data_IF_631554596435
#
_entry.id   IF_631554596435
#
_cell.length_a   1.000
_cell.length_b   1.000
_cell.length_c   1.000
_cell.angle_alpha   90.00
_cell.angle_beta   90.00
_cell.angle_gamma   90.00
#
_symmetry.space_group_name_H-M   'P 1'
#
loop_
_entity.id
_entity.type
_entity.pdbx_description
1 polymer ?
#
# COMPACT_ATOMS: atom_id res chain seq x y z
N UNK A 1 20.49 -62.32 -16.58
CA UNK A 1 19.63 -60.99 -17.73
C UNK A 1 19.57 -59.83 -17.11
N UNK A 2 20.68 -59.21 -16.91
CA UNK A 2 20.67 -57.80 -16.48
C UNK A 2 20.08 -57.04 -17.25
N UNK A 3 18.99 -56.43 -17.48
CA UNK A 3 18.56 -55.12 -18.15
C UNK A 3 18.62 -53.86 -16.69
N UNK A 4 19.91 -53.46 -17.41
CA UNK A 4 20.13 -52.24 -17.02
C UNK A 4 19.66 -50.77 -18.05
N UNK A 5 19.00 -50.85 -16.88
CA UNK A 5 18.06 -49.45 -17.44
C UNK A 5 19.30 -48.31 -18.17
N UNK A 6 19.74 -47.78 -18.70
CA UNK A 6 20.48 -46.38 -18.53
C UNK A 6 19.36 -45.18 -18.35
N UNK A 7 19.29 -44.71 -17.01
CA UNK A 7 18.57 -43.72 -17.30
C UNK A 7 19.30 -42.57 -18.16
N UNK A 8 18.60 -42.17 -19.02
CA UNK A 8 19.18 -41.06 -19.76
C UNK A 8 18.97 -39.84 -19.20
N UNK A 9 20.20 -39.02 -18.49
CA UNK A 9 20.09 -38.41 -17.96
C UNK A 9 19.83 -36.64 -18.61
N UNK A 10 18.24 -36.46 -18.88
CA UNK A 10 17.96 -35.91 -19.78
C UNK A 10 18.23 -34.81 -18.71
N UNK A 11 19.21 -34.15 -18.53
CA UNK A 11 19.10 -32.78 -17.32
C UNK A 11 18.59 -31.86 -18.42
N UNK A 12 17.34 -31.12 -17.73
CA UNK A 12 16.64 -29.80 -18.58
C UNK A 12 17.69 -28.90 -18.53
N UNK A 13 17.48 -28.41 -19.59
CA UNK A 13 19.04 -27.38 -20.35
C UNK A 13 18.59 -26.06 -19.91
N UNK A 14 18.06 -25.93 -18.76
CA UNK A 14 17.97 -24.54 -17.56
C UNK A 14 17.99 -24.75 -16.13
N UNK A 15 18.67 -24.19 -15.60
CA UNK A 15 18.32 -24.11 -13.56
C UNK A 15 17.46 -23.86 -13.59
N UNK A 16 16.71 -24.70 -12.17
CA UNK A 16 15.82 -24.41 -11.94
C UNK A 16 15.17 -23.17 -11.46
N UNK A 17 16.41 -22.04 -11.16
CA UNK A 17 15.93 -20.52 -10.67
C UNK A 17 15.46 -19.69 -12.07
N UNK A 18 15.88 -20.80 -13.44
CA UNK A 18 15.51 -20.04 -14.80
C UNK A 18 14.01 -20.33 -15.18
N UNK A 19 13.82 -21.85 -14.66
CA UNK A 19 12.82 -22.33 -14.90
C UNK A 19 11.25 -21.54 -14.09
N UNK A 20 11.84 -21.48 -12.71
CA UNK A 20 11.23 -20.32 -11.85
C UNK A 20 11.17 -19.03 -12.70
N UNK A 21 12.05 -18.57 -13.07
CA UNK A 21 11.56 -16.92 -13.72
C UNK A 21 10.32 -16.98 -14.91
N UNK A 22 10.64 -18.29 -15.88
CA UNK A 22 10.33 -17.95 -17.29
C UNK A 22 8.89 -18.59 -16.45
N UNK A 23 8.79 -19.37 -15.47
CA UNK A 23 7.10 -19.42 -15.50
C UNK A 23 6.65 -18.18 -14.74
N UNK A 24 7.49 -17.60 -13.99
CA UNK A 24 6.71 -16.28 -13.31
C UNK A 24 6.33 -15.12 -14.43
N UNK A 25 6.40 -15.60 -15.45
CA UNK A 25 6.10 -14.23 -16.34
C UNK A 25 4.71 -14.80 -17.43
N UNK A 26 5.11 -16.18 -16.80
CA UNK A 26 3.37 -16.86 -17.45
C UNK A 26 2.06 -16.66 -16.30
N UNK A 27 0.91 -16.57 -17.48
CA UNK A 27 -0.60 -16.07 -16.78
C UNK A 27 -0.71 -17.16 -15.77
N UNK A 28 -1.32 -17.01 -14.57
CA UNK A 28 -2.37 -17.78 -14.15
C UNK A 28 -2.75 -18.99 -14.96
N UNK A 29 -3.25 -18.54 -16.03
CA UNK A 29 -4.40 -19.86 -17.12
C UNK A 29 -2.79 -20.36 -17.62
N UNK A 30 -2.33 -20.43 -17.63
CA UNK A 30 -1.73 -21.48 -18.56
C UNK A 30 -0.30 -22.10 -17.52
N UNK A 31 -0.30 -21.26 -16.20
CA UNK A 31 0.65 -22.56 -15.11
C UNK A 31 -0.18 -23.61 -14.97
N UNK A 32 -1.51 -23.90 -15.18
CA UNK A 32 -1.72 -25.17 -14.90
C UNK A 32 -1.19 -26.83 -16.02
N UNK A 33 -0.93 -26.21 -17.25
CA UNK A 33 -0.45 -26.76 -18.13
C UNK A 33 1.11 -27.41 -17.79
N UNK A 34 1.81 -26.37 -17.46
CA UNK A 34 2.69 -26.18 -16.89
C UNK A 34 3.29 -27.71 -16.03
N UNK A 35 2.10 -27.52 -15.10
CA UNK A 35 2.08 -28.62 -14.48
C UNK A 35 2.19 -30.16 -15.18
N UNK A 36 1.66 -30.44 -16.39
CA UNK A 36 1.63 -31.76 -16.84
C UNK A 36 2.69 -31.93 -18.09
N UNK A 37 3.73 -31.35 -18.04
CA UNK A 37 4.69 -31.41 -18.59
C UNK A 37 5.95 -32.32 -17.76
N UNK A 38 6.34 -31.87 -16.89
CA UNK A 38 7.12 -32.76 -15.99
C UNK A 38 6.73 -32.56 -14.50
N UNK A 39 7.94 -33.61 -13.59
CA UNK A 39 7.56 -33.04 -12.06
C UNK A 39 8.04 -32.56 -11.27
N UNK A 40 9.73 -31.47 -12.17
CA UNK A 40 10.26 -30.37 -11.92
C UNK A 40 9.19 -29.17 -12.40
N UNK A 41 8.89 -29.24 -13.51
CA UNK A 41 7.64 -27.67 -13.53
C UNK A 41 6.66 -28.04 -12.85
N UNK A 42 5.77 -28.72 -12.25
CA UNK A 42 4.88 -29.18 -11.45
C UNK A 42 4.89 -28.73 -10.60
N UNK A 43 5.96 -29.11 -9.67
CA UNK A 43 6.44 -28.70 -8.49
C UNK A 43 6.79 -26.55 -8.46
N UNK A 44 7.50 -26.51 -9.24
CA UNK A 44 7.80 -24.58 -9.75
C UNK A 44 6.51 -24.39 -9.76
N UNK A 45 5.20 -24.97 -11.03
CA UNK A 45 4.31 -23.69 -11.21
C UNK A 45 3.41 -24.06 -10.29
N UNK A 46 3.13 -24.93 -9.23
CA UNK A 46 1.92 -25.05 -8.05
C UNK A 46 2.64 -23.84 -6.79
N UNK A 47 3.74 -23.60 -7.02
CA UNK A 47 4.49 -22.83 -5.68
C UNK A 47 3.80 -21.72 -6.30
N UNK A 48 3.73 -21.13 -7.77
CA UNK A 48 3.34 -19.82 -8.42
C UNK A 48 2.01 -19.93 -8.77
N UNK A 49 0.91 -21.51 -8.74
CA UNK A 49 -0.63 -21.34 -8.51
C UNK A 49 -1.58 -20.60 -7.35
N UNK A 50 -0.31 -21.35 -6.58
CA UNK A 50 -1.03 -21.49 -4.94
C UNK A 50 -0.75 -20.14 -4.11
N UNK A 51 0.32 -19.38 -4.69
CA UNK A 51 0.97 -18.09 -3.83
C UNK A 51 -0.15 -17.49 -3.22
N UNK A 52 -1.35 -17.52 -3.45
CA UNK A 52 -2.73 -16.22 -3.34
C UNK A 52 -3.90 -17.14 -3.69
N UNK A 53 -4.48 -16.79 -2.31
CA UNK A 53 -5.80 -17.29 -2.00
C UNK A 53 -6.76 -16.04 -2.24
N UNK A 54 -8.42 -16.30 -2.69
CA UNK A 54 -9.50 -14.76 -2.67
C UNK A 54 -10.39 -15.71 -2.27
N UNK A 55 -10.71 -15.75 -1.10
CA UNK A 55 -11.95 -16.20 -0.43
C UNK A 55 -13.22 -14.95 0.08
N UNK A 56 -12.77 -13.96 -0.93
CA UNK A 56 -14.11 -12.90 -0.72
C UNK A 56 -15.31 -13.13 -1.49
N UNK A 57 -16.96 -12.98 -0.92
CA UNK A 57 -17.52 -13.62 -1.53
C UNK A 57 -18.69 -12.20 -2.34
N UNK A 58 -17.85 -10.78 -2.39
CA UNK A 58 -18.19 -9.78 -2.70
C UNK A 58 -18.53 -10.20 -4.32
N UNK A 59 -17.70 -10.73 -5.42
CA UNK A 59 -18.03 -11.65 -6.12
C UNK A 59 -19.13 -12.24 -7.01
N UNK A 60 -18.97 -13.21 -5.73
CA UNK A 60 -20.68 -14.66 -5.64
C UNK A 60 -20.59 -14.98 -4.50
N UNK A 61 -22.21 -14.75 -3.61
CA UNK A 61 -21.84 -15.17 -2.44
C UNK A 61 -21.40 -17.04 -2.27
N UNK A 62 -20.71 -17.47 -2.19
CA UNK A 62 -20.39 -18.85 -2.06
C UNK A 62 -21.13 -19.65 -0.87
N UNK A 63 -21.60 -20.56 -1.12
CA UNK A 63 -22.14 -21.39 -0.46
C UNK A 63 -20.92 -21.64 1.13
N UNK A 64 -21.33 -21.38 2.08
CA UNK A 64 -20.27 -21.46 3.39
C UNK A 64 -19.67 -23.58 3.03
N UNK A 65 -20.42 -24.40 2.55
CA UNK A 65 -19.49 -25.58 2.56
C UNK A 65 -18.59 -25.21 1.32
N UNK A 66 -18.73 -24.71 0.52
CA UNK A 66 -18.19 -24.29 -0.69
C UNK A 66 -16.31 -24.19 -0.18
N UNK A 67 -16.99 -23.11 0.61
CA UNK A 67 -16.19 -22.23 1.53
C UNK A 67 -14.83 -23.07 2.02
N UNK A 68 -15.62 -23.63 3.11
CA UNK A 68 -15.12 -24.46 4.04
C UNK A 68 -13.91 -26.06 3.10
N UNK A 69 -14.60 -26.29 2.14
CA UNK A 69 -13.68 -27.12 1.09
C UNK A 69 -12.81 -26.17 0.44
N UNK A 70 -12.97 -25.17 -0.06
CA UNK A 70 -12.04 -24.54 -0.79
C UNK A 70 -10.23 -24.11 0.19
N UNK A 71 -10.88 -23.73 1.80
CA UNK A 71 -10.26 -23.66 2.82
C UNK A 71 -9.42 -25.04 3.13
N UNK A 72 -9.81 -26.19 2.85
CA UNK A 72 -9.89 -27.72 3.46
C UNK A 72 -8.95 -27.58 2.53
N UNK A 73 -8.98 -27.68 1.15
CA UNK A 73 -8.11 -27.85 -0.06
C UNK A 73 -6.70 -27.16 0.26
N UNK A 74 -6.28 -25.75 0.52
CA UNK A 74 -5.66 -24.92 0.01
C UNK A 74 -4.95 -24.87 1.72
N UNK A 75 -5.46 -25.88 2.60
CA UNK A 75 -4.40 -25.78 4.03
C UNK A 75 -3.82 -27.06 4.21
N UNK A 76 -4.20 -28.06 2.87
CA UNK A 76 -3.29 -29.33 3.00
C UNK A 76 -1.59 -29.48 2.87
N UNK A 77 -1.23 -30.34 3.10
CA UNK A 77 0.18 -30.56 3.60
C UNK A 77 1.00 -30.23 2.24
N UNK A 78 0.11 -29.99 1.30
CA UNK A 78 0.97 -29.71 -0.63
C UNK A 78 0.70 -28.91 -0.86
N UNK A 79 -0.28 -27.86 -0.27
CA UNK A 79 -0.32 -26.23 -0.91
C UNK A 79 -0.25 -25.61 0.38
N UNK A 80 -0.28 -25.42 1.58
CA UNK A 80 0.17 -24.66 2.41
C UNK A 80 1.38 -24.25 2.62
N UNK A 81 2.27 -24.90 2.43
CA UNK A 81 3.58 -24.02 2.18
C UNK A 81 3.85 -23.03 1.22
N UNK A 82 2.85 -22.99 0.29
CA UNK A 82 3.39 -22.20 -0.75
C UNK A 82 2.29 -20.98 -1.08
N UNK A 83 1.33 -20.68 0.17
CA UNK A 83 0.90 -19.47 0.54
C UNK A 83 1.55 -18.66 0.92
N UNK A 84 1.32 -17.51 0.18
CA UNK A 84 1.93 -16.07 0.61
C UNK A 84 0.88 -14.58 0.80
N UNK A 85 0.17 -14.93 0.35
CA UNK A 85 -1.30 -14.05 0.31
C UNK A 85 -2.55 -14.46 0.70
N UNK A 86 -3.25 -14.07 1.65
CA UNK A 86 -5.00 -15.05 1.47
C UNK A 86 -5.16 -13.64 1.92
N UNK A 87 -7.10 -13.29 1.04
CA UNK A 87 -7.68 -12.82 0.82
C UNK A 87 -9.09 -13.63 1.78
N UNK A 88 -9.74 -13.11 3.18
CA UNK A 88 -10.61 -13.93 3.40
C UNK A 88 -11.82 -12.49 3.99
N UNK A 89 -13.29 -12.83 2.84
CA UNK A 89 -14.42 -11.81 3.76
C UNK A 89 -15.76 -12.16 2.42
N UNK A 90 -16.56 -11.52 2.82
CA UNK A 90 -18.26 -11.95 1.82
C UNK A 90 -19.44 -12.33 2.47
N UNK A 91 -19.07 -13.28 3.22
CA UNK A 91 -20.38 -13.66 4.35
C UNK A 91 -20.55 -13.73 5.57
N UNK A 92 -20.87 -12.74 6.55
CA UNK A 92 -21.47 -12.65 7.80
C UNK A 92 -21.44 -14.00 8.16
N UNK A 93 -20.69 -14.55 9.14
CA UNK A 93 -21.30 -16.12 10.04
C UNK A 93 -19.85 -17.10 9.80
N UNK A 94 -19.33 -16.89 8.28
CA UNK A 94 -18.64 -18.13 7.74
C UNK A 94 -17.53 -18.04 8.09
N UNK A 95 -16.63 -17.09 7.96
CA UNK A 95 -15.65 -16.59 9.00
C UNK A 95 -15.38 -16.81 10.80
N UNK A 96 -14.98 -17.31 11.16
CA UNK A 96 -14.86 -17.91 12.84
C UNK A 96 -13.71 -17.65 13.28
N UNK A 97 -13.51 -18.02 14.53
CA UNK A 97 -12.36 -18.38 15.02
C UNK A 97 -11.45 -19.37 14.83
N UNK A 98 -11.76 -20.74 14.73
CA UNK A 98 -11.27 -21.97 14.19
C UNK A 98 -10.36 -21.39 13.09
N UNK A 99 -10.79 -20.66 11.84
CA UNK A 99 -9.82 -20.45 11.08
C UNK A 99 -8.74 -19.63 11.37
N UNK A 100 -8.61 -19.17 12.32
CA UNK A 100 -7.81 -18.12 12.83
C UNK A 100 -6.48 -19.02 13.83
N UNK A 101 -7.13 -20.11 14.30
CA UNK A 101 -6.66 -20.96 15.27
C UNK A 101 -6.27 -22.00 14.50
N UNK A 102 -6.72 -22.52 13.71
CA UNK A 102 -6.48 -23.76 13.17
C UNK A 102 -6.02 -24.19 11.76
N UNK A 103 -6.32 -23.32 11.25
CA UNK A 103 -6.27 -22.97 9.33
C UNK A 103 -5.07 -21.89 8.92
N UNK A 104 -4.62 -20.69 9.38
CA UNK A 104 -4.27 -19.84 9.21
C UNK A 104 -2.91 -19.89 9.69
N UNK A 105 -1.83 -20.61 10.69
CA UNK A 105 -1.14 -21.09 11.27
C UNK A 105 -0.41 -22.21 10.76
N UNK A 106 -1.31 -23.07 9.37
CA UNK A 106 -0.55 -24.40 8.59
C UNK A 106 0.10 -23.25 7.49
N UNK A 107 -0.24 -22.13 6.96
CA UNK A 107 0.73 -21.18 5.93
C UNK A 107 1.61 -20.73 6.92
N UNK A 108 2.27 -21.63 6.67
CA UNK A 108 4.11 -21.48 7.27
C UNK A 108 4.63 -20.03 6.44
N UNK A 109 4.19 -19.71 5.29
CA UNK A 109 5.08 -19.02 4.42
C UNK A 109 3.85 -17.54 4.05
N UNK A 110 3.05 -17.46 4.85
CA UNK A 110 2.08 -16.41 4.68
C UNK A 110 2.56 -15.47 5.64
N UNK A 111 2.70 -14.00 4.15
CA UNK A 111 2.89 -12.83 4.50
C UNK A 111 1.95 -11.95 4.71
N UNK A 112 1.23 -11.73 3.98
CA UNK A 112 0.22 -10.83 3.54
C UNK A 112 -1.73 -11.22 3.63
N UNK A 113 -2.58 -11.07 4.61
CA UNK A 113 -3.66 -11.49 4.75
C UNK A 113 -4.51 -10.01 4.89
N UNK A 114 -5.36 -10.02 3.98
CA UNK A 114 -6.60 -9.14 3.84
C UNK A 114 -7.78 -9.98 4.47
N UNK A 115 -7.82 -9.00 5.10
CA UNK A 115 -9.70 -9.17 5.81
C UNK A 115 -11.01 -8.37 5.47
N UNK A 116 -11.90 -9.06 5.16
CA UNK A 116 -12.92 -7.72 4.40
C UNK A 116 -13.96 -8.57 4.79
N UNK A 117 -14.90 -7.13 5.28
CA UNK A 117 -16.59 -7.77 6.53
C UNK A 117 -16.15 -8.84 7.40
N UNK A 118 -14.97 -8.59 7.72
CA UNK A 118 -15.18 -9.59 8.71
C UNK A 118 -14.88 -9.00 10.33
N UNK A 119 -16.38 -9.46 11.39
CA UNK A 119 -16.35 -9.27 12.85
C UNK A 119 -15.18 -9.93 13.32
N UNK A 120 -14.36 -8.75 13.77
CA UNK A 120 -13.24 -9.38 14.56
C UNK A 120 -13.29 -9.50 15.82
N UNK A 121 -12.95 -10.27 16.46
CA UNK A 121 -13.13 -10.76 17.97
C UNK A 121 -11.71 -10.92 18.54
N UNK A 122 -12.09 -10.17 20.05
CA UNK A 122 -10.59 -10.88 20.77
C UNK A 122 -9.68 -11.95 20.48
N UNK A 123 -10.58 -13.26 20.58
CA UNK A 123 -9.78 -14.96 19.99
C UNK A 123 -9.62 -14.63 18.53
N UNK A 124 -9.68 -14.00 17.78
CA UNK A 124 -9.52 -13.91 15.92
C UNK A 124 -7.84 -13.35 16.30
N UNK A 125 -7.93 -12.07 17.29
CA UNK A 125 -6.78 -11.11 17.50
C UNK A 125 -5.59 -11.90 17.61
N UNK A 126 -5.83 -12.98 18.72
CA UNK A 126 -4.58 -13.72 19.65
C UNK A 126 -4.30 -14.61 18.50
N UNK A 127 -5.35 -15.51 17.63
CA UNK A 127 -5.17 -16.04 16.45
C UNK A 127 -3.53 -15.45 15.57
N UNK A 128 -4.01 -14.17 15.05
CA UNK A 128 -3.90 -13.12 14.23
C UNK A 128 -2.14 -12.63 14.73
N UNK A 129 -1.81 -12.63 16.26
CA UNK A 129 -0.19 -12.93 16.61
C UNK A 129 0.57 -13.75 16.79
N UNK A 130 -0.03 -15.00 16.70
CA UNK A 130 0.48 -16.07 16.31
C UNK A 130 1.26 -16.36 14.75
N UNK A 131 0.80 -15.59 13.92
CA UNK A 131 0.78 -15.57 12.65
C UNK A 131 2.39 -14.33 12.00
N UNK A 132 3.38 -15.27 11.58
CA UNK A 132 4.30 -13.76 10.88
C UNK A 132 3.74 -13.28 10.22
N UNK A 133 3.03 -12.41 9.86
CA UNK A 133 2.60 -11.50 8.92
C UNK A 133 3.20 -10.23 8.53
N UNK A 134 3.88 -9.65 7.15
CA UNK A 134 4.58 -8.80 7.17
C UNK A 134 3.63 -7.53 6.44
N UNK A 135 2.21 -7.86 5.99
CA UNK A 135 1.63 -6.73 5.74
C UNK A 135 0.07 -7.42 6.64
N UNK A 136 -1.19 -6.91 7.11
CA UNK A 136 -2.30 -6.83 7.10
C UNK A 136 -3.22 -5.58 6.61
N UNK A 137 -4.08 -5.95 5.92
CA UNK A 137 -5.19 -5.23 5.34
C UNK A 137 -6.80 -5.62 5.89
N UNK A 138 -7.45 -4.49 6.79
CA UNK A 138 -9.14 -4.50 7.06
C UNK A 138 -9.51 -3.61 6.33
N UNK A 139 -10.18 -4.14 5.69
CA UNK A 139 -11.39 -3.74 4.80
C UNK A 139 -12.72 -3.96 5.56
N UNK A 140 -13.36 -2.84 5.91
CA UNK A 140 -15.01 -2.60 7.01
C UNK A 140 -15.05 -4.11 7.65
N UNK A 141 -14.10 -4.18 8.56
CA UNK A 141 -13.82 -5.17 9.37
C UNK A 141 -14.37 -5.03 10.79
N UNK A 142 -15.69 -4.85 11.46
CA UNK A 142 -16.00 -4.11 12.65
C UNK A 142 -15.43 -5.31 13.73
N UNK A 143 -15.62 -4.61 14.92
CA UNK A 143 -15.10 -5.04 16.36
C UNK A 143 -14.75 -4.36 17.06
N UNK A 144 -14.65 -4.37 18.59
CA UNK A 144 -14.07 -4.01 19.73
C UNK A 144 -12.39 -4.89 19.70
N UNK A 145 -11.67 -4.23 19.04
CA UNK A 145 -10.44 -4.80 19.04
C UNK A 145 -9.68 -5.11 20.70
N UNK A 146 -10.49 -4.71 21.49
CA UNK A 146 -9.88 -4.71 22.66
C UNK A 146 -8.06 -4.29 22.91
N UNK A 147 -7.50 -4.45 24.15
CA UNK A 147 -6.41 -4.55 24.18
C UNK A 147 -5.85 -6.15 24.18
N UNK A 148 -5.40 -7.23 23.39
CA UNK A 148 -4.73 -8.28 23.63
C UNK A 148 -3.44 -8.40 24.47
N UNK A 149 -3.34 -9.59 25.14
CA UNK A 149 -2.23 -9.66 25.84
C UNK A 149 -0.96 -9.49 24.92
N UNK A 150 -0.93 -10.11 23.73
CA UNK A 150 0.12 -10.38 23.04
C UNK A 150 -0.25 -9.51 21.82
N UNK A 151 0.95 -8.22 21.22
CA UNK A 151 0.88 -7.32 20.56
C UNK A 151 0.78 -8.04 19.03
N UNK A 152 0.37 -7.70 18.04
CA UNK A 152 0.16 -8.70 16.59
C UNK A 152 1.76 -7.53 15.80
N UNK A 153 2.49 -8.47 15.77
CA UNK A 153 3.68 -7.81 14.81
C UNK A 153 3.58 -7.64 13.43
N UNK A 154 3.44 -7.01 12.65
CA UNK A 154 3.16 -6.72 11.09
C UNK A 154 4.17 -5.39 10.70
N UNK A 155 4.56 -5.53 9.86
CA UNK A 155 5.37 -4.07 8.92
C UNK A 155 4.64 -3.26 8.17
N UNK A 156 3.31 -3.67 7.63
CA UNK A 156 2.14 -3.20 6.53
C UNK A 156 1.44 -3.60 7.29
N UNK A 157 0.15 -1.72 7.70
CA UNK A 157 -1.01 -1.90 8.46
C UNK A 157 -1.72 -0.89 7.59
N UNK A 158 -2.97 -1.51 6.92
CA UNK A 158 -3.76 -0.82 5.94
C UNK A 158 -5.65 -0.97 6.25
N UNK A 159 -6.08 0.23 7.08
CA UNK A 159 -7.35 -0.35 7.72
C UNK A 159 -8.60 1.02 6.45
N UNK A 160 -9.32 0.21 5.93
CA UNK A 160 -10.07 0.27 4.83
C UNK A 160 -11.40 0.72 5.53
N UNK A 161 -12.53 1.59 5.39
CA UNK A 161 -13.92 1.44 5.53
C UNK A 161 -14.41 1.10 6.68
N UNK A 162 -13.40 1.12 8.11
CA UNK A 162 -14.08 0.31 9.29
C UNK A 162 -14.39 1.05 9.74
N UNK A 163 -15.49 2.29 10.00
CA UNK A 163 -16.24 3.11 10.66
C UNK A 163 -16.21 2.82 11.87
N UNK A 164 -16.77 1.46 12.03
CA UNK A 164 -17.71 1.06 13.18
C UNK A 164 -15.92 0.93 14.86
N UNK A 165 -14.99 0.55 13.93
CA UNK A 165 -13.72 0.14 14.44
C UNK A 165 -12.88 1.29 14.87
N UNK A 166 -13.20 2.58 14.02
CA UNK A 166 -12.03 3.60 13.67
C UNK A 166 -12.84 4.75 15.06
N UNK A 167 -14.39 4.32 15.44
CA UNK A 167 -14.99 5.28 16.52
C UNK A 167 -14.59 5.23 17.88
N UNK A 168 -13.83 3.85 18.17
CA UNK A 168 -13.12 4.16 19.35
C UNK A 168 -11.47 4.33 19.66
N UNK A 169 -11.31 5.76 19.48
CA UNK A 169 -10.24 6.45 20.05
C UNK A 169 -8.72 6.17 19.33
N UNK A 170 -9.04 5.21 18.50
CA UNK A 170 -7.63 4.45 17.81
C UNK A 170 -7.02 3.83 18.85
N UNK A 171 -7.96 2.72 19.91
CA UNK A 171 -7.11 2.45 20.40
C UNK A 171 -6.61 0.82 20.15
N UNK A 172 -6.87 0.91 18.90
CA UNK A 172 -6.73 -0.23 17.85
C UNK A 172 -5.50 -0.33 17.74
N UNK A 173 -4.70 0.73 17.47
CA UNK A 173 -3.47 0.84 17.46
C UNK A 173 -2.26 -0.01 18.42
N UNK A 174 -2.92 0.25 19.51
CA UNK A 174 -1.87 -0.70 20.46
C UNK A 174 -2.04 -1.57 20.51
N UNK A 175 -2.69 -2.73 19.93
CA UNK A 175 -2.52 -4.25 19.40
C UNK A 175 -2.22 -4.29 18.76
N UNK A 176 -1.19 -3.37 18.09
CA UNK A 176 0.10 -3.79 17.08
C UNK A 176 1.16 -3.47 17.59
N UNK A 177 2.44 -4.07 17.32
CA UNK A 177 3.87 -3.73 17.81
C UNK A 177 4.17 -2.69 17.36
N UNK A 178 4.27 -1.00 17.92
CA UNK A 178 4.93 -0.23 17.08
C UNK A 178 5.94 0.00 16.76
N UNK A 179 7.32 -0.83 17.29
CA UNK A 179 8.66 -0.64 16.63
C UNK A 179 9.03 -1.50 15.78
N UNK A 180 7.46 -2.21 15.01
CA UNK A 180 8.07 -2.97 13.23
C UNK A 180 7.26 -2.35 12.31
N UNK A 181 6.29 -1.65 13.23
CA UNK A 181 5.17 -0.90 12.00
C UNK A 181 5.65 0.38 11.16
N UNK A 182 5.90 -0.23 9.78
CA UNK A 182 6.75 0.54 8.80
C UNK A 182 5.45 1.78 7.93
N UNK A 183 5.01 0.52 7.71
CA UNK A 183 3.69 1.66 6.76
C UNK A 183 2.45 1.58 7.58
N UNK A 184 1.61 2.49 7.73
CA UNK A 184 0.48 2.68 7.83
C UNK A 184 -0.24 3.45 6.87
N UNK A 185 -1.83 2.93 6.70
CA UNK A 185 -2.67 3.65 6.12
C UNK A 185 -4.13 3.43 6.66
N UNK A 186 -4.83 5.23 6.97
CA UNK A 186 -6.10 4.92 7.52
C UNK A 186 -7.14 5.60 5.97
N UNK A 187 -8.31 4.64 6.37
CA UNK A 187 -8.96 4.92 4.80
C UNK A 187 -10.47 5.84 5.32
N UNK A 188 -10.71 6.26 6.60
CA UNK A 188 -12.03 6.54 7.16
C UNK A 188 -11.99 8.16 7.80
N UNK A 189 -12.81 8.74 7.77
CA UNK A 189 -12.96 9.79 8.15
C UNK A 189 -12.84 10.01 9.74
N UNK A 190 -13.34 9.23 10.59
CA UNK A 190 -13.09 9.03 11.96
C UNK A 190 -11.51 8.09 12.70
N UNK A 191 -11.09 7.36 11.30
CA UNK A 191 -10.07 6.44 12.11
C UNK A 191 -8.65 7.87 11.67
N UNK A 192 -9.13 8.56 11.06
CA UNK A 192 -7.68 9.42 10.60
C UNK A 192 -7.75 10.93 11.69
N UNK A 193 -9.15 11.22 12.09
CA UNK A 193 -8.59 12.52 13.23
C UNK A 193 -8.33 11.73 14.64
N UNK A 194 -8.81 10.82 14.69
CA UNK A 194 -8.41 9.92 15.83
C UNK A 194 -7.24 9.59 15.52
N UNK A 195 -6.72 8.94 14.81
CA UNK A 195 -5.31 8.69 14.59
C UNK A 195 -4.21 9.73 14.95
N UNK A 196 -4.48 10.85 14.32
CA UNK A 196 -3.87 12.26 14.30
C UNK A 196 -3.80 12.95 15.53
N UNK A 197 -4.96 12.36 16.86
CA UNK A 197 -4.81 13.04 18.08
C UNK A 197 -4.27 11.77 18.79
N UNK A 198 -4.15 10.65 18.67
CA UNK A 198 -3.27 9.93 19.21
C UNK A 198 -1.99 9.50 18.75
N UNK A 199 -1.47 9.94 17.40
CA UNK A 199 -0.03 9.45 16.91
C UNK A 199 1.19 10.15 18.18
N UNK A 200 0.31 11.68 18.94
CA UNK A 200 1.27 12.17 19.93
C UNK A 200 1.46 11.13 20.93
N UNK A 201 0.62 10.26 21.42
CA UNK A 201 1.17 9.32 22.71
C UNK A 201 1.23 8.07 21.90
N UNK A 202 1.44 7.59 20.70
CA UNK A 202 1.71 6.03 20.27
C UNK A 202 2.96 6.62 19.95
N UNK A 203 4.24 6.45 20.27
CA UNK A 203 5.88 6.15 20.16
C UNK A 203 5.78 5.25 18.82
N UNK A 204 5.67 5.53 17.68
CA UNK A 204 6.22 5.15 16.11
C UNK A 204 7.33 4.91 15.91
N UNK A 205 8.35 4.68 16.70
CA UNK A 205 9.31 4.91 15.77
C UNK A 205 9.94 4.35 14.21
N UNK A 206 9.45 3.15 14.03
CA UNK A 206 9.92 2.57 12.76
C UNK A 206 8.87 3.18 11.90
N UNK A 207 7.63 3.93 11.92
CA UNK A 207 6.91 4.35 10.56
C UNK A 207 7.55 5.05 10.04
N UNK A 208 7.71 4.94 8.47
CA UNK A 208 8.56 5.18 7.63
C UNK A 208 7.03 6.06 6.23
N UNK A 209 6.37 5.41 6.19
CA UNK A 209 5.38 5.81 5.39
C UNK A 209 3.40 5.86 6.39
N UNK A 210 3.20 7.04 5.84
CA UNK A 210 1.90 7.31 6.50
C UNK A 210 0.66 7.64 5.35
N UNK A 211 -0.14 6.80 5.52
CA UNK A 211 -1.20 7.19 4.42
C UNK A 211 -2.57 7.59 5.05
N UNK A 212 -2.75 9.17 4.84
CA UNK A 212 -4.36 9.55 6.06
C UNK A 212 -5.34 9.98 4.34
N UNK A 213 -6.23 9.51 4.81
CA UNK A 213 -7.91 10.02 4.52
C UNK A 213 -8.03 11.52 4.55
N UNK A 214 -8.53 12.30 3.14
CA UNK A 214 -8.54 13.78 2.98
C UNK A 214 -9.91 14.28 4.18
N UNK A 215 -11.21 13.22 4.16
CA UNK A 215 -11.96 13.40 4.95
C UNK A 215 -12.02 13.50 6.58
N UNK A 216 -10.74 13.13 7.08
CA UNK A 216 -10.78 13.05 8.63
C UNK A 216 -9.79 14.21 8.79
N UNK A 217 -8.83 14.63 7.81
CA UNK A 217 -8.01 15.50 8.04
C UNK A 217 -8.66 17.16 8.04
N UNK A 218 -10.25 16.84 7.57
CA UNK A 218 -10.71 18.29 7.93
C UNK A 218 -11.17 18.61 9.23
N UNK A 219 -11.58 17.57 9.96
CA UNK A 219 -12.00 18.03 11.30
C UNK A 219 -10.31 18.31 12.33
N UNK A 220 -9.20 17.73 11.67
CA UNK A 220 -7.95 18.35 12.50
C UNK A 220 -7.31 19.51 12.39
N UNK A 221 -6.98 20.34 13.31
CA UNK A 221 -6.78 21.65 13.28
C UNK A 221 -5.30 21.24 13.01
N UNK A 222 -4.42 22.32 12.44
CA UNK A 222 -2.88 22.57 11.88
C UNK A 222 -2.04 21.91 13.14
N UNK A 223 -2.07 22.81 14.23
CA UNK A 223 -1.34 22.44 15.29
C UNK A 223 -1.11 21.14 15.64
N UNK A 224 -2.19 20.32 15.93
CA UNK A 224 -2.37 19.11 16.23
C UNK A 224 -1.78 18.34 15.20
N UNK A 225 -1.84 18.30 13.97
CA UNK A 225 -1.36 17.55 13.28
C UNK A 225 0.43 18.30 12.79
N UNK A 226 0.88 19.37 12.85
CA UNK A 226 2.18 19.30 13.01
C UNK A 226 2.87 18.80 14.39
N UNK A 227 2.26 18.41 15.45
CA UNK A 227 2.70 17.82 16.83
C UNK A 227 2.46 16.63 16.71
N UNK A 228 1.36 16.06 15.91
CA UNK A 228 0.66 14.84 15.53
C UNK A 228 2.33 13.92 14.76
N UNK A 229 2.34 14.87 13.74
CA UNK A 229 3.83 14.33 12.62
C UNK A 229 4.97 14.51 13.43
N UNK A 230 5.92 15.50 14.62
CA UNK A 230 6.66 15.01 15.09
C UNK A 230 7.08 14.51 16.13
N UNK A 231 5.72 13.36 16.18
CA UNK A 231 5.86 11.98 17.06
C UNK A 231 6.48 10.78 15.79
N UNK A 232 6.62 11.18 14.84
CA UNK A 232 6.88 10.25 13.86
C UNK A 232 8.28 10.85 12.88
N UNK A 233 9.22 10.91 13.72
CA UNK A 233 10.79 11.68 13.14
C UNK A 233 11.58 10.24 12.16
N UNK A 234 10.64 9.13 12.32
CA UNK A 234 11.41 8.50 10.79
C UNK A 234 10.93 8.05 9.68
N UNK A 235 9.38 9.28 9.44
CA UNK A 235 9.05 8.92 8.62
C UNK A 235 9.54 10.08 6.89
N UNK A 236 9.54 9.22 6.08
CA UNK A 236 10.08 9.10 4.88
C UNK A 236 9.16 9.72 3.71
N UNK A 237 7.48 8.84 3.38
CA UNK A 237 7.25 8.93 3.00
C UNK A 237 4.90 9.75 3.47
N UNK A 238 4.81 10.82 3.05
CA UNK A 238 3.67 11.51 3.68
C UNK A 238 2.50 11.22 2.41
N UNK A 239 1.25 10.30 2.63
CA UNK A 239 0.08 10.76 1.16
C UNK A 239 -0.74 11.16 1.93
N UNK A 240 -1.07 12.18 1.59
CA UNK A 240 -2.58 12.72 1.87
C UNK A 240 -3.40 12.43 0.51
N UNK A 241 -4.59 11.30 1.00
CA UNK A 241 -4.97 10.87 -0.24
C UNK A 241 -6.58 11.46 -0.31
N UNK A 242 -7.08 11.48 -1.32
CA UNK A 242 -8.34 12.34 -1.95
C UNK A 242 -9.33 10.89 -1.59
N UNK A 243 -10.46 11.28 -0.88
CA UNK A 243 -11.26 10.05 -0.46
C UNK A 243 -12.05 10.14 -1.68
N UNK A 244 -12.77 8.71 -2.01
CA UNK A 244 -13.71 8.28 -3.23
C UNK A 244 -15.77 9.51 -3.39
N UNK A 245 -15.56 9.97 -1.73
CA UNK A 245 -16.72 10.90 -2.24
C UNK A 245 -15.85 12.57 -2.79
N UNK A 246 -16.62 12.96 -3.58
CA UNK A 246 -16.25 13.85 -3.59
C UNK A 246 -16.70 15.35 -3.38
N UNK A 247 -15.83 16.06 -2.95
CA UNK A 247 -16.24 17.41 -2.41
C UNK A 247 -15.98 17.89 -1.27
N UNK A 248 -15.76 16.74 0.03
CA UNK A 248 -15.05 17.25 1.20
C UNK A 248 -13.47 18.07 1.01
N UNK A 249 -13.21 19.73 1.35
CA UNK A 249 -12.34 20.46 1.26
C UNK A 249 -11.24 20.25 2.07
N UNK A 250 -10.27 19.98 1.72
CA UNK A 250 -8.58 20.01 2.50
C UNK A 250 -8.89 21.20 3.72
N UNK A 251 -7.79 20.86 4.56
CA UNK A 251 -7.71 22.01 5.83
C UNK A 251 -7.12 23.23 4.80
N UNK A 252 -7.11 24.34 5.81
CA UNK A 252 -6.50 25.43 4.84
C UNK A 252 -5.35 25.79 5.76
N UNK A 253 -4.67 24.78 5.33
CA UNK A 253 -3.00 25.01 6.40
C UNK A 253 -2.24 25.90 5.57
N UNK A 254 -1.61 26.80 6.26
CA UNK A 254 -0.90 27.81 5.26
C UNK A 254 0.55 28.47 5.92
N UNK A 255 0.77 27.64 6.92
CA UNK A 255 2.04 27.93 7.67
C UNK A 255 3.11 26.62 7.29
N UNK A 256 4.11 27.39 6.95
CA UNK A 256 5.34 26.51 6.71
C UNK A 256 5.75 25.28 7.78
N UNK A 257 5.96 23.78 7.33
CA UNK A 257 6.07 23.21 8.41
C UNK A 257 7.54 22.95 8.58
N UNK A 258 8.31 23.52 9.70
CA UNK A 258 9.51 23.34 10.11
C UNK A 258 10.34 22.09 9.93
N UNK A 259 11.61 22.57 9.27
CA UNK A 259 12.07 20.98 8.89
C UNK A 259 12.45 19.93 9.65
N UNK A 260 12.55 20.73 11.08
CA UNK A 260 12.69 19.66 12.47
C UNK A 260 11.41 19.02 12.19
N UNK A 261 10.15 19.38 12.13
CA UNK A 261 9.14 18.15 12.44
C UNK A 261 9.20 17.09 11.46
N UNK A 262 9.66 17.09 9.99
CA UNK A 262 9.49 15.81 9.53
C UNK A 262 11.15 15.70 8.71
N UNK A 263 12.48 15.31 9.47
CA UNK A 263 13.64 15.64 8.75
C UNK A 263 14.24 14.75 7.86
N UNK A 264 13.32 13.15 7.25
CA UNK A 264 13.38 12.58 6.77
C UNK A 264 12.81 12.64 5.45
N UNK A 265 11.84 13.16 5.35
CA UNK A 265 10.65 12.98 4.37
C UNK A 265 10.90 13.66 3.41
N UNK A 266 11.32 12.31 2.07
CA UNK A 266 11.94 12.40 1.00
C UNK A 266 10.67 11.81 -0.07
N UNK A 267 9.41 11.75 0.10
CA UNK A 267 8.11 11.54 -0.96
C UNK A 267 7.39 12.14 -0.19
N UNK A 268 6.28 12.97 -0.98
CA UNK A 268 4.91 13.56 -0.54
C UNK A 268 4.15 13.14 -1.87
N UNK A 269 2.76 12.83 -1.14
CA UNK A 269 1.45 12.93 -2.25
C UNK A 269 0.81 13.36 -1.46
N UNK A 270 -0.13 14.39 -2.23
CA UNK A 270 -1.31 14.99 -1.50
C UNK A 270 -1.44 16.41 -2.58
N UNK A 271 -2.78 17.30 -1.72
CA UNK A 271 -3.22 17.99 -3.00
C UNK A 271 -2.63 19.47 -2.81
N UNK A 272 -2.55 19.68 -4.39
CA UNK A 272 -1.54 20.99 -4.73
C UNK A 272 -1.33 21.88 -4.01
N UNK A 273 -2.02 22.77 -3.07
CA UNK A 273 -2.24 24.04 -2.12
C UNK A 273 -1.25 23.43 -0.63
N UNK A 274 -0.94 21.88 -0.58
CA UNK A 274 0.09 21.75 0.89
C UNK A 274 1.21 21.60 0.23
N UNK A 275 1.42 21.48 -1.32
CA UNK A 275 2.72 21.13 -1.53
C UNK A 275 3.75 22.29 -1.41
N UNK A 276 3.68 23.51 -0.90
CA UNK A 276 4.64 24.27 0.09
C UNK A 276 5.15 24.25 1.60
N UNK A 277 3.58 23.89 2.04
CA UNK A 277 3.75 23.47 3.23
C UNK A 277 4.47 22.23 3.70
N UNK A 278 4.46 21.28 3.17
CA UNK A 278 5.59 20.30 3.45
C UNK A 278 6.79 20.28 2.58
N UNK A 279 6.91 20.82 1.55
CA UNK A 279 8.04 20.90 0.46
C UNK A 279 9.17 21.95 0.64
N UNK A 280 8.40 22.65 0.33
CA UNK A 280 9.55 24.37 0.41
C UNK A 280 11.02 23.88 1.17
N UNK A 281 10.99 23.68 2.76
CA UNK A 281 12.43 23.40 3.39
C UNK A 281 12.93 22.89 3.37
N UNK A 282 12.59 21.29 2.27
CA UNK A 282 12.82 19.83 2.54
C UNK A 282 13.34 19.67 1.30
N UNK A 283 14.19 18.56 1.60
CA UNK A 283 14.63 17.61 0.16
C UNK A 283 13.69 16.63 -0.40
N UNK A 284 12.41 16.67 -1.00
CA UNK A 284 11.87 16.03 -1.19
C UNK A 284 12.31 15.45 -2.84
N UNK A 285 12.43 14.11 -3.21
CA UNK A 285 12.90 13.27 -4.12
C UNK A 285 11.66 12.54 -5.14
N UNK A 286 10.27 12.31 -4.77
CA UNK A 286 9.36 11.70 -4.98
C UNK A 286 8.27 12.86 -4.78
N UNK A 287 6.94 13.48 -5.98
CA UNK A 287 5.84 14.62 -5.59
C UNK A 287 4.90 13.56 -6.98
N UNK A 288 3.69 13.53 -5.64
CA UNK A 288 2.86 13.33 -6.52
C UNK A 288 1.77 14.22 -5.99
N UNK A 289 0.79 14.95 -6.98
CA UNK A 289 0.25 16.37 -6.88
C UNK A 289 -1.50 15.88 -7.77
N UNK A 290 -2.01 16.13 -6.90
CA UNK A 290 -3.60 15.93 -7.11
C UNK A 290 -4.01 17.36 -6.66
N UNK A 291 -5.54 17.72 -7.25
CA UNK A 291 -6.42 18.77 -7.00
C UNK A 291 -6.83 18.36 -5.59
N UNK A 292 -7.93 19.55 -5.90
CA UNK A 292 -8.68 19.43 -4.12
C UNK A 292 -9.58 18.24 -4.07
N UNK A 293 -9.99 17.68 -5.24
CA UNK A 293 -10.92 16.41 -5.00
C UNK A 293 -10.65 15.26 -6.00
N UNK A 294 -10.96 14.34 -6.12
CA UNK A 294 -10.19 13.04 -7.06
C UNK A 294 -11.03 13.76 -8.49
N UNK A 295 -11.99 13.86 -8.64
CA UNK A 295 -12.92 14.89 -9.64
C UNK A 295 -12.08 16.09 -10.30
N UNK A 296 -11.30 16.89 -9.36
CA UNK A 296 -10.92 18.32 -9.45
C UNK A 296 -9.34 18.37 -9.97
N UNK A 297 -9.03 18.20 -11.29
CA UNK A 297 -7.17 18.30 -11.88
C UNK A 297 -6.86 19.48 -10.67
N UNK A 298 -5.87 19.97 -10.39
CA UNK A 298 -4.63 20.94 -10.34
C UNK A 298 -4.83 22.00 -11.20
N UNK A 299 -4.85 23.04 -11.17
CA UNK A 299 -5.17 24.40 -11.63
C UNK A 299 -3.65 24.54 -12.24
N UNK A 300 -3.17 24.67 -13.26
CA UNK A 300 -2.07 24.80 -14.49
C UNK A 300 -1.06 25.80 -13.68
N UNK A 301 -2.12 27.17 -13.51
CA UNK A 301 -1.32 28.76 -13.04
C UNK A 301 -0.83 28.28 -10.97
N UNK A 302 -1.81 27.48 -10.73
CA UNK A 302 -1.39 27.60 -9.27
C UNK A 302 -0.59 26.66 -8.80
N UNK A 303 -0.24 25.25 -9.43
CA UNK A 303 0.38 24.32 -9.00
C UNK A 303 1.78 24.71 -9.96
N UNK A 304 1.89 25.67 -10.80
CA UNK A 304 3.72 26.28 -11.17
C UNK A 304 3.57 27.16 -10.30
N UNK A 305 3.33 28.07 -9.36
CA UNK A 305 3.80 28.65 -8.95
C UNK A 305 4.18 28.02 -7.27
N UNK A 306 3.55 26.92 -6.86
CA UNK A 306 3.64 25.82 -5.74
C UNK A 306 5.10 25.24 -6.30
N UNK A 307 5.40 24.30 -7.45
CA UNK A 307 6.19 24.18 -7.58
C UNK A 307 7.58 25.00 -7.91
N UNK A 308 7.29 26.17 -8.20
CA UNK A 308 8.69 27.40 -8.19
C UNK A 308 8.66 27.44 -6.95
N UNK A 309 8.18 26.98 -5.82
CA UNK A 309 8.57 28.05 -4.03
C UNK A 309 9.40 25.99 -3.97
N UNK A 310 9.04 25.09 -4.29
CA UNK A 310 9.84 23.64 -4.20
C UNK A 310 11.43 24.05 -5.04
N UNK A 311 11.47 24.84 -5.78
CA UNK A 311 12.42 24.51 -6.90
C UNK A 311 13.79 25.59 -6.53
N UNK A 312 13.21 26.97 -6.20
CA UNK A 312 14.04 28.34 -5.24
C UNK A 312 14.60 27.58 -4.56
N UNK A 313 14.56 26.71 -3.71
CA UNK A 313 15.90 26.39 -2.29
C UNK A 313 16.45 25.33 -2.76
N UNK A 314 17.14 25.16 -4.02
CA UNK A 314 18.02 23.96 -3.81
C UNK A 314 18.27 24.04 -4.91
N UNK A 315 20.03 23.65 -4.43
CA UNK A 315 21.19 23.46 -5.21
C UNK A 315 21.32 22.05 -5.89
N UNK A 316 20.94 21.75 -7.16
CA UNK A 316 20.96 20.40 -8.11
C UNK A 316 20.97 18.89 -7.65
N UNK A 317 20.67 18.98 -6.60
CA UNK A 317 20.20 17.10 -6.08
C UNK A 317 18.88 17.14 -6.02
N UNK A 318 18.29 17.73 -6.96
CA UNK A 318 16.62 17.49 -7.00
C UNK A 318 15.66 16.70 -7.08
N UNK A 319 14.07 16.77 -7.18
CA UNK A 319 13.16 15.90 -7.72
C UNK A 319 13.36 14.74 -8.53
N UNK A 320 13.48 13.82 -7.85
CA UNK A 320 13.63 12.66 -9.45
C UNK A 320 12.55 12.02 -9.96
N UNK A 321 11.40 12.02 -8.95
CA UNK A 321 10.06 11.53 -9.42
C UNK A 321 8.72 12.42 -9.64
N UNK A 322 8.11 13.31 -10.48
CA UNK A 322 7.13 13.99 -10.18
C UNK A 322 5.41 13.46 -10.68
N UNK A 323 4.49 12.92 -10.35
CA UNK A 323 3.13 12.86 -10.71
C UNK A 323 2.46 13.82 -10.53
N UNK A 324 1.71 14.16 -11.73
CA UNK A 324 1.12 15.46 -11.86
C UNK A 324 -0.64 14.77 -12.31
N UNK A 325 -1.87 15.27 -11.60
CA UNK A 325 -3.02 14.91 -12.30
C UNK A 325 -3.98 16.41 -12.36
N UNK A 326 -3.19 16.86 -13.73
CA UNK A 326 -3.49 17.87 -14.55
C UNK A 326 -4.69 18.24 -15.77
N UNK A 327 -4.59 19.41 -15.89
CA UNK A 327 -6.31 19.41 -17.28
C UNK A 327 -5.10 19.53 -18.19
N UNK A 328 -5.23 18.94 -19.82
CA UNK A 328 -5.18 18.85 -20.70
C UNK A 328 -4.35 20.35 -21.42
N UNK A 329 -4.23 21.48 -20.40
CA UNK A 329 -3.07 22.56 -20.93
C UNK A 329 -1.92 22.19 -20.16
N UNK A 330 -0.79 21.16 -21.27
CA UNK A 330 0.50 20.38 -20.68
C UNK A 330 1.60 21.39 -21.42
N UNK A 331 1.29 21.89 -22.68
CA UNK A 331 2.64 22.50 -22.77
C UNK A 331 3.19 23.65 -22.00
N UNK A 332 2.66 24.33 -21.37
CA UNK A 332 2.94 25.55 -20.39
C UNK A 332 3.90 24.73 -19.39
N UNK A 333 3.13 24.06 -18.77
CA UNK A 333 3.65 23.17 -17.23
C UNK A 333 4.90 22.42 -17.49
N UNK A 334 4.12 21.61 -18.89
CA UNK A 334 6.01 21.07 -19.32
C UNK A 334 6.79 21.65 -19.08
N UNK A 335 7.24 22.98 -19.98
CA UNK A 335 8.18 23.63 -19.91
C UNK A 335 8.82 24.21 -18.14
N UNK A 336 7.90 24.48 -17.39
CA UNK A 336 7.71 24.93 -16.43
C UNK A 336 8.38 24.09 -15.18
N UNK A 337 8.00 22.65 -15.67
CA UNK A 337 8.49 21.56 -15.05
C UNK A 337 10.00 20.93 -15.59
N UNK A 338 10.12 21.22 -16.75
CA UNK A 338 11.70 20.99 -16.80
C UNK A 338 12.53 22.23 -16.66
N UNK A 339 12.54 23.16 -16.50
CA UNK A 339 12.98 24.42 -16.29
C UNK A 339 13.49 24.25 -15.01
N UNK A 340 12.36 24.12 -13.85
CA UNK A 340 12.34 24.43 -12.17
C UNK A 340 13.16 22.57 -11.66
N UNK A 341 13.04 21.73 -12.93
CA UNK A 341 13.39 20.54 -11.74
C UNK A 341 14.62 20.06 -13.30
N UNK A 342 15.56 20.49 -13.78
CA UNK A 342 16.57 19.91 -14.42
C UNK A 342 17.57 17.71 -14.12
N UNK A 343 16.78 17.86 -13.10
CA UNK A 343 17.28 16.37 -12.48
C UNK A 343 16.34 15.58 -11.93
N UNK A 344 14.99 15.65 -13.28
CA UNK A 344 14.36 15.25 -13.31
C UNK A 344 14.29 13.75 -13.85
N UNK A 345 13.99 12.92 -13.66
CA UNK A 345 14.16 11.49 -13.95
C UNK A 345 12.51 10.99 -14.66
N UNK A 346 11.82 10.84 -13.78
CA UNK A 346 10.31 10.54 -14.14
C UNK A 346 9.33 11.42 -14.12
N UNK A 347 8.69 11.48 -14.77
CA UNK A 347 7.46 12.38 -15.28
C UNK A 347 6.30 11.83 -15.27
N UNK A 348 5.16 11.91 -14.73
CA UNK A 348 3.71 11.32 -14.89
C UNK A 348 2.94 11.93 -15.02
N UNK A 349 1.88 12.01 -15.59
CA UNK A 349 0.76 12.77 -15.87
C UNK A 349 -0.46 11.83 -15.90
N UNK A 350 -1.41 12.09 -14.74
CA UNK A 350 -2.70 11.19 -14.73
C UNK A 350 -4.10 12.41 -15.30
N UNK A 351 -4.43 12.14 -16.43
CA UNK A 351 -5.20 12.32 -17.47
C UNK A 351 -7.20 12.10 -16.10
N UNK A 352 -8.09 12.76 -16.83
CA UNK A 352 -9.36 12.11 -16.49
C UNK A 352 -9.59 11.05 -17.13
N UNK A 353 -10.78 10.03 -16.60
CA UNK A 353 -10.90 8.62 -16.84
C UNK A 353 -9.51 7.67 -16.63
N UNK A 354 -8.13 8.16 -15.82
CA UNK A 354 -7.33 7.13 -15.00
C UNK A 354 -6.32 6.82 -16.86
N UNK A 355 -6.12 7.77 -17.40
CA UNK A 355 -4.93 7.94 -18.77
C UNK A 355 -4.20 8.34 -17.97
N UNK A 356 -3.02 7.43 -17.80
CA UNK A 356 -1.78 7.68 -17.64
C UNK A 356 -1.04 7.96 -17.92
N UNK A 357 0.11 9.34 -18.63
CA UNK A 357 0.97 9.06 -19.39
C UNK A 357 1.96 9.31 -18.54
N UNK A 358 3.46 8.20 -19.04
CA UNK A 358 4.60 7.91 -18.14
C UNK A 358 5.47 8.73 -19.55
N UNK A 359 6.17 9.66 -18.97
CA UNK A 359 7.34 9.95 -20.09
C UNK A 359 8.52 10.03 -18.69
N UNK A 360 9.65 8.73 -19.52
CA UNK A 360 11.29 9.03 -18.76
C UNK A 360 11.54 10.12 -18.93
N UNK A 361 11.98 10.30 -18.63
CA UNK A 361 12.89 12.05 -19.04
C UNK A 361 14.30 11.74 -19.37
N UNK A 362 14.52 11.58 -20.16
CA UNK A 362 16.11 11.34 -20.69
C UNK A 362 16.36 12.83 -20.95
N UNK A 363 17.17 13.65 -19.98
CA UNK A 363 17.84 14.91 -19.70
C UNK A 363 18.43 15.20 -21.16
N UNK A 364 18.75 14.41 -22.01
CA UNK A 364 19.26 14.46 -23.43
C UNK A 364 18.22 14.64 -24.49
N UNK A 365 16.85 14.33 -23.79
CA UNK A 365 16.17 14.58 -25.42
C UNK A 365 14.99 15.25 -24.96
N UNK A 366 14.94 15.95 -23.40
CA UNK A 366 14.54 17.68 -23.99
C UNK A 366 15.47 18.48 -23.84
N UNK A 367 16.59 18.48 -24.03
CA UNK A 367 17.61 19.86 -24.78
C UNK A 367 17.59 19.75 -26.30
N UNK A 368 16.95 18.74 -27.06
CA UNK A 368 17.08 19.04 -28.33
C UNK A 368 16.12 19.65 -28.74
N UNK A 369 14.42 19.15 -28.25
CA UNK A 369 13.20 19.41 -29.16
C UNK A 369 12.58 20.67 -28.61
N UNK A 370 13.84 21.70 -28.39
CA UNK A 370 13.46 23.25 -28.31
C UNK A 370 12.40 23.68 -27.28
N UNK A 371 11.76 22.54 -26.43
CA UNK A 371 10.73 22.45 -25.43
C UNK A 371 11.14 23.87 -24.47
#
# INVERSE_FOLDING_TARGET
MDAASQDDEHSSPFPIEVWGEILSHLGKRDLPAATLVCAALRWLAQSLMFNSFNYSSAEDPEDPAVFHSKLAFSTSSHIAPHVRACKLGGVQGVISETIFRDALPRFLNLRRLTLEAVQMTPTMLIGLARISLTALVLIDCPGDLGVPRESISVEELAIRHAEKVAAQDAQWLKVFNPTVLRYLLTGTEISTAALVSRLKMLHLPALEILSLDSRGLFHVNEVDFVSALSSVPALRALELRTGEFNGVPWPDWSSHLPSTVLPRLASFSGPQHLVPVFCATRRITRLSVHGKSRSHMCNSNTIGGHLGTVARDRDDAGLASLELRVSPSLSHLLQMVVSAFPGLRSLRFALPAGIVFALEVNSSILQQSGI
#
